data_IF_645342457892
#
_entry.id   IF_645342457892
#
_cell.length_a   1.000
_cell.length_b   1.000
_cell.length_c   1.000
_cell.angle_alpha   90.00
_cell.angle_beta   90.00
_cell.angle_gamma   90.00
#
_symmetry.space_group_name_H-M   'P 1'
#
loop_
_entity.id
_entity.type
_entity.pdbx_description
1 polymer ?
#
# COMPACT_ATOMS: atom_id res chain seq x y z
N UNK A 1 9.59 4.95 11.49
CA UNK A 1 8.70 5.27 10.25
C UNK A 1 9.27 4.35 9.11
N UNK A 2 8.00 4.38 8.15
CA UNK A 2 8.23 3.83 7.32
C UNK A 2 9.22 4.20 5.86
N UNK A 3 10.12 3.32 5.82
CA UNK A 3 10.87 4.09 4.29
C UNK A 3 10.15 4.29 2.89
N UNK A 4 10.14 5.11 2.30
CA UNK A 4 9.89 4.45 0.99
C UNK A 4 10.33 4.40 0.01
N UNK A 5 10.25 3.32 -0.56
CA UNK A 5 10.98 2.80 -2.00
C UNK A 5 11.09 4.02 -2.83
N UNK A 6 12.39 4.08 -4.01
CA UNK A 6 12.15 4.92 -5.03
C UNK A 6 10.90 4.73 -6.25
N UNK A 7 9.73 3.34 -5.74
CA UNK A 7 9.34 3.22 -6.97
C UNK A 7 8.02 3.90 -6.25
N UNK A 8 7.74 3.89 -4.90
CA UNK A 8 6.33 4.31 -4.24
C UNK A 8 6.44 5.82 -4.25
N UNK A 9 8.02 6.48 -4.07
CA UNK A 9 8.00 8.14 -4.32
C UNK A 9 7.50 8.51 -5.99
N UNK A 10 8.05 8.14 -7.02
CA UNK A 10 7.30 7.97 -7.86
C UNK A 10 5.77 7.64 -8.45
N UNK A 11 5.25 7.15 -7.62
CA UNK A 11 4.18 6.91 -8.24
C UNK A 11 2.55 7.08 -6.86
N UNK A 12 3.13 7.96 -5.67
CA UNK A 12 2.41 8.42 -4.25
C UNK A 12 1.55 9.47 -5.02
N UNK A 13 1.41 10.68 -6.33
CA UNK A 13 0.82 10.97 -6.30
C UNK A 13 -0.67 10.63 -7.40
N UNK A 14 0.12 9.35 -8.49
CA UNK A 14 -1.31 8.73 -8.96
C UNK A 14 -1.95 8.10 -8.08
N UNK A 15 -1.39 7.46 -7.06
CA UNK A 15 -2.49 6.58 -5.66
C UNK A 15 -3.28 7.57 -5.14
N UNK A 16 -2.94 8.95 -4.87
CA UNK A 16 -3.71 9.96 -4.16
C UNK A 16 -5.20 10.56 -5.60
N UNK A 17 -4.31 10.80 -7.05
CA UNK A 17 -5.59 10.52 -7.65
C UNK A 17 -6.38 9.70 -8.06
N UNK A 18 -6.06 8.48 -7.97
CA UNK A 18 -7.14 7.77 -7.97
C UNK A 18 -7.67 7.32 -7.03
N UNK A 19 -7.71 7.68 -5.59
CA UNK A 19 -8.61 7.69 -4.38
C UNK A 19 -9.65 8.76 -4.77
N UNK A 20 -9.03 10.31 -5.26
CA UNK A 20 -9.60 11.41 -5.82
C UNK A 20 -11.16 11.04 -6.65
N UNK A 21 -10.45 10.16 -7.67
CA UNK A 21 -11.50 10.10 -8.44
C UNK A 21 -12.00 9.30 -8.59
N UNK A 22 -12.26 8.60 -6.76
CA UNK A 22 -13.07 7.86 -6.33
C UNK A 22 -13.82 8.35 -5.28
N UNK A 23 -14.41 9.93 -5.22
CA UNK A 23 -14.64 10.55 -4.33
C UNK A 23 -14.03 10.81 -2.74
N UNK A 24 -12.84 9.51 -2.58
CA UNK A 24 -11.99 9.24 -1.49
C UNK A 24 -11.01 10.60 -1.08
N UNK A 25 -11.38 11.49 -0.48
CA UNK A 25 -10.31 12.83 -0.05
C UNK A 25 -9.37 11.73 1.52
N UNK A 26 -8.89 10.97 1.35
CA UNK A 26 -8.20 9.99 2.53
C UNK A 26 -6.85 10.14 1.61
N UNK A 27 -6.13 10.57 2.61
CA UNK A 27 -4.31 10.87 1.81
C UNK A 27 -3.94 8.81 2.08
N UNK A 28 -3.69 8.81 0.90
CA UNK A 28 -3.22 7.06 1.02
C UNK A 28 -1.89 6.98 1.94
N UNK A 29 -1.07 8.35 2.68
CA UNK A 29 -0.11 8.12 2.76
C UNK A 29 0.01 8.90 4.29
N UNK A 30 -1.02 9.46 4.72
CA UNK A 30 -1.24 10.14 5.79
C UNK A 30 -0.16 9.73 7.24
N UNK A 31 0.01 10.18 7.83
CA UNK A 31 0.91 9.66 9.24
C UNK A 31 -0.17 8.36 9.69
N UNK A 32 -1.16 8.74 9.94
CA UNK A 32 -2.02 7.48 10.05
C UNK A 32 -2.43 6.40 9.67
N UNK A 33 -2.04 6.40 8.50
CA UNK A 33 -1.76 5.24 7.69
C UNK A 33 -0.53 4.80 7.44
N UNK A 34 0.46 5.92 7.13
CA UNK A 34 1.70 4.88 7.51
C UNK A 34 2.19 4.31 9.22
N UNK A 35 2.18 4.93 10.39
CA UNK A 35 1.81 4.55 11.65
C UNK A 35 0.85 2.71 11.70
N UNK A 36 0.19 2.93 11.24
CA UNK A 36 -1.26 1.76 11.20
C UNK A 36 -0.21 0.45 10.26
N UNK A 37 0.03 1.00 9.18
CA UNK A 37 1.16 -0.04 7.87
C UNK A 37 2.71 -0.87 8.98
N UNK A 38 2.85 0.40 9.43
CA UNK A 38 4.64 -0.40 10.47
C UNK A 38 4.10 -1.28 11.37
N UNK A 39 2.53 -1.23 12.14
CA UNK A 39 2.53 -2.34 13.01
C UNK A 39 1.97 -2.85 12.68
N UNK A 40 1.38 -3.49 11.20
CA UNK A 40 0.74 -5.00 10.69
C UNK A 40 1.13 -5.77 9.86
N UNK A 41 1.33 -7.09 10.13
CA UNK A 41 1.56 -8.16 9.36
C UNK A 41 0.63 -8.54 8.07
N UNK A 42 0.20 -8.09 7.11
CA UNK A 42 -0.61 -8.67 6.38
C UNK A 42 -0.50 -10.36 5.59
N UNK A 43 -0.83 -10.23 4.29
CA UNK A 43 -0.89 -11.50 3.78
C UNK A 43 0.63 -12.13 3.68
N UNK A 44 1.69 -12.58 3.62
CA UNK A 44 2.99 -13.30 3.36
C UNK A 44 3.20 -13.10 1.90
N UNK A 45 4.23 -13.04 1.31
CA UNK A 45 4.58 -12.83 0.13
C UNK A 45 6.41 -13.66 0.12
N UNK A 46 6.77 -13.69 -1.05
CA UNK A 46 8.42 -14.26 -1.27
C UNK A 46 9.05 -13.17 -0.83
N UNK A 47 10.25 -12.73 -0.15
CA UNK A 47 10.88 -12.08 -0.14
C UNK A 47 12.04 -11.93 -0.65
N UNK A 48 12.25 -10.30 -1.45
CA UNK A 48 13.49 -10.55 -2.95
C UNK A 48 14.89 -10.78 -2.20
N UNK A 49 15.34 -11.72 -2.14
CA UNK A 49 16.91 -11.76 -1.54
C UNK A 49 17.75 -11.09 -2.25
N UNK A 50 17.77 -10.86 -3.65
CA UNK A 50 18.59 -9.94 -4.09
C UNK A 50 18.69 -7.85 -3.63
N UNK A 51 18.06 -7.98 -2.93
CA UNK A 51 17.68 -6.93 -2.62
C UNK A 51 17.94 -6.55 -0.98
N UNK A 52 18.40 -7.89 -0.18
CA UNK A 52 18.22 -8.06 0.68
C UNK A 52 17.52 -7.99 1.94
N UNK A 53 16.09 -8.63 0.99
CA UNK A 53 15.19 -8.78 2.02
C UNK A 53 14.41 -9.84 3.15
N UNK A 54 14.64 -9.97 4.13
CA UNK A 54 13.89 -11.07 4.98
C UNK A 54 12.74 -11.29 5.18
N UNK A 55 11.96 -10.25 5.03
CA UNK A 55 10.56 -10.80 5.38
C UNK A 55 10.38 -9.67 4.96
N UNK A 56 8.61 -10.26 3.85
CA UNK A 56 7.60 -9.63 2.53
C UNK A 56 6.23 -9.85 3.33
N UNK A 57 5.33 -9.06 2.79
CA UNK A 57 3.97 -8.83 2.74
C UNK A 57 3.40 -8.38 2.41
N UNK A 58 2.05 -8.50 2.04
CA UNK A 58 1.24 -7.53 1.41
C UNK A 58 0.06 -7.10 2.43
N UNK A 59 -0.31 -5.73 2.73
CA UNK A 59 -2.03 -5.22 2.92
C UNK A 59 -2.29 -4.44 1.79
N UNK A 60 -4.31 -5.28 2.70
CA UNK A 60 -5.15 -4.52 1.47
C UNK A 60 -5.63 -3.24 2.43
N UNK A 61 -5.71 -2.04 2.20
CA UNK A 61 -6.81 -1.35 2.86
C UNK A 61 -7.52 -1.12 1.88
N UNK A 62 -9.03 -1.23 2.77
CA UNK A 62 -10.63 -0.78 2.13
C UNK A 62 -10.75 0.76 2.80
N UNK A 63 -10.79 1.73 1.58
CA UNK A 63 -10.96 3.14 1.72
C UNK A 63 -12.77 3.70 1.53
N UNK A 64 -13.61 4.40 1.43
CA UNK A 64 -14.97 4.76 0.72
C UNK A 64 -14.96 4.71 -0.75
N UNK A 65 -16.11 3.73 -0.96
CA UNK A 65 -16.73 3.64 -2.01
C UNK A 65 -15.61 2.73 -3.04
N UNK A 66 -15.55 1.20 -2.29
CA UNK A 66 -14.77 0.10 -2.73
C UNK A 66 -13.32 0.64 -3.32
N UNK A 67 -13.05 1.95 -3.32
CA UNK A 67 -11.34 2.25 -3.27
C UNK A 67 -10.48 1.40 -2.17
N UNK A 68 -9.68 -0.12 -2.92
CA UNK A 68 -8.74 -0.89 -1.75
C UNK A 68 -7.58 0.11 -2.49
N UNK A 69 -6.34 -0.30 -2.12
CA UNK A 69 -5.05 0.05 -2.23
C UNK A 69 -4.36 -1.07 -1.54
N UNK A 70 -3.39 -1.84 -2.52
CA UNK A 70 -2.47 -2.38 -1.92
C UNK A 70 -1.32 -1.76 -1.57
N UNK A 71 -0.51 -2.40 -0.44
CA UNK A 71 0.31 -2.08 0.29
C UNK A 71 1.36 -2.64 0.15
N UNK A 72 2.89 -3.36 0.03
CA UNK A 72 3.64 -4.36 -0.38
C UNK A 72 4.89 -3.75 0.87
N UNK A 73 4.82 -4.41 2.09
CA UNK A 73 6.15 -4.04 2.78
C UNK A 73 7.07 -5.08 2.80
N UNK A 74 8.29 -4.93 2.78
CA UNK A 74 9.44 -5.63 3.04
C UNK A 74 10.34 -5.06 4.46
N UNK A 75 10.65 -5.88 5.26
CA UNK A 75 11.99 -5.88 5.98
C UNK A 75 13.48 -6.17 5.52
N UNK A 76 14.03 -5.16 5.79
CA UNK A 76 15.64 -5.35 4.99
C UNK A 76 16.17 -4.74 6.50
N UNK A 77 17.27 -5.81 6.82
CA UNK A 77 17.92 -5.41 8.77
C UNK A 77 16.91 -5.05 9.32
N UNK A 78 16.58 -4.43 10.18
CA UNK A 78 15.72 -3.39 10.94
C UNK A 78 15.04 -2.35 10.21
N UNK A 79 15.21 -2.10 8.96
CA UNK A 79 14.19 -1.08 8.60
C UNK A 79 13.28 -2.14 7.89
N UNK A 80 11.61 -1.18 7.74
CA UNK A 80 10.72 -1.52 7.22
C UNK A 80 10.88 -0.47 6.10
N UNK A 81 10.37 -1.34 4.81
CA UNK A 81 10.29 -0.16 3.41
C UNK A 81 9.03 -0.70 2.92
N UNK A 82 7.96 0.03 2.73
CA UNK A 82 6.97 0.60 1.62
C UNK A 82 7.33 -0.30 0.50
N UNK A 83 7.79 -0.96 -0.48
CA UNK A 83 8.36 -1.57 -1.58
C UNK A 83 7.30 -0.99 -2.50
N UNK A 84 5.74 -1.13 -2.52
CA UNK A 84 4.68 -0.74 -3.41
C UNK A 84 3.80 -0.32 -2.80
N UNK A 85 2.94 0.78 -3.68
CA UNK A 85 1.55 1.10 -2.96
C UNK A 85 0.89 0.95 -4.74
N UNK A 86 -0.33 0.16 -4.63
CA UNK A 86 -1.26 0.61 -6.00
C UNK A 86 -2.81 0.04 -5.95
N UNK A 87 -3.23 0.72 -6.72
CA UNK A 87 -4.87 0.58 -6.70
C UNK A 87 -4.96 -0.77 -7.18
N UNK A 88 -5.72 -2.31 -5.83
CA UNK A 88 -6.22 -3.31 -6.30
C UNK A 88 -7.30 -3.65 -7.49
N UNK A 89 -6.55 -4.17 -8.40
CA UNK A 89 -7.04 -4.44 -9.54
C UNK A 89 -8.32 -5.11 -9.41
N UNK A 90 -9.11 -5.87 -8.05
CA UNK A 90 -9.87 -6.49 -7.75
C UNK A 90 -10.72 -5.67 -7.70
N UNK A 91 -10.41 -4.32 -7.65
CA UNK A 91 -11.55 -3.04 -6.99
C UNK A 91 -12.46 -2.46 -8.17
N UNK A 92 -11.86 -2.80 -9.37
CA UNK A 92 -12.53 -2.30 -10.37
C UNK A 92 -14.03 -3.35 -10.88
N UNK A 93 -13.89 -4.27 -9.81
CA UNK A 93 -15.23 -5.74 -9.80
C UNK A 93 -16.50 -4.97 -9.07
N UNK A 94 -16.40 -4.25 -8.22
CA UNK A 94 -17.71 -3.30 -7.75
C UNK A 94 -18.86 -3.47 -8.72
N UNK A 95 -19.98 -4.68 -8.10
CA UNK A 95 -20.64 -4.23 -8.68
C UNK A 95 -21.54 -3.47 -7.84
N UNK A 96 -21.61 -2.62 -8.24
CA UNK A 96 -22.84 -1.25 -7.61
C UNK A 96 -24.15 -2.42 -7.82
N UNK A 97 -24.61 -2.77 -6.30
CA UNK A 97 -25.98 -3.02 -6.33
C UNK A 97 -26.30 -1.97 -5.81
N UNK A 98 -27.84 -1.30 -6.39
CA UNK A 98 -28.39 -0.65 -7.09
C UNK A 98 -29.87 -0.54 -6.52
#
# INVERSE_FOLDING_TARGET
>A
MLAFSPHVERHKNDISAYLKKLNCNVDPFSEEILYFLERIRGIPQIPNQRLGETERWRIILHFQCCAKIRYVIARRGDELILVTAHPDPDAEKCVEIT
#
